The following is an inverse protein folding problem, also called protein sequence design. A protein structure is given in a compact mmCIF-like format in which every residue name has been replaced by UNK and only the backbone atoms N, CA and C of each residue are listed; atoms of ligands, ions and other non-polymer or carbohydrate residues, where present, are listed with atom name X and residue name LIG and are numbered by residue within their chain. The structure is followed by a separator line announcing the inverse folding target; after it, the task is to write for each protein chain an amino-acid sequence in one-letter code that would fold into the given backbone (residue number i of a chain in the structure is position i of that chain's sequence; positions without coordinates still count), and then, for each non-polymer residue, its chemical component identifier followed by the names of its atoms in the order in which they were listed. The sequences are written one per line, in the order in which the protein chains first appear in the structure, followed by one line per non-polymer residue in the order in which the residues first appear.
data_IF_529478312056
#
_entry.id   IF_529478312056
#
_cell.length_a   1.000
_cell.length_b   1.000
_cell.length_c   1.000
_cell.angle_alpha   90.00
_cell.angle_beta   90.00
_cell.angle_gamma   90.00
#
_symmetry.space_group_name_H-M   'P 1'
#
loop_
_entity.id
_entity.type
_entity.pdbx_description
1 polymer ?
#
# COMPACT_ATOMS: atom_id res chain seq x y z
N UNK A 1 -2.97 3.07 -14.99
CA UNK A 1 -1.78 3.52 -14.44
C UNK A 1 -0.80 2.38 -14.78
N UNK A 2 0.64 3.09 -14.77
CA UNK A 2 2.05 3.03 -15.26
C UNK A 2 2.57 2.19 -14.36
N UNK A 3 3.78 1.54 -14.64
CA UNK A 3 4.69 0.97 -13.54
C UNK A 3 5.33 2.18 -12.99
N UNK A 4 5.54 1.75 -11.74
CA UNK A 4 6.29 2.84 -10.70
C UNK A 4 5.61 4.40 -10.75
N UNK A 5 4.46 4.55 -11.02
CA UNK A 5 3.79 6.00 -10.52
C UNK A 5 3.02 5.50 -9.10
N UNK A 6 3.09 6.83 -8.81
CA UNK A 6 2.14 6.99 -7.47
C UNK A 6 1.03 7.13 -7.52
N UNK A 7 0.09 6.57 -7.33
CA UNK A 7 -1.26 7.04 -8.17
C UNK A 7 -2.45 6.99 -6.51
N UNK A 8 -3.24 8.56 -6.41
CA UNK A 8 -4.01 8.50 -5.14
C UNK A 8 -5.90 8.62 -6.03
N UNK A 9 -5.95 7.44 -5.56
CA UNK A 9 -7.80 7.00 -5.57
C UNK A 9 -8.27 7.70 -4.39
N UNK A 10 -9.27 8.59 -4.98
CA UNK A 10 -10.01 9.52 -3.67
C UNK A 10 -11.53 9.28 -4.39
N UNK A 11 -12.21 9.59 -3.20
CA UNK A 11 -13.43 9.56 -3.23
C UNK A 11 -14.39 9.54 -1.40
N UNK A 12 -15.77 10.03 -1.54
CA UNK A 12 -16.10 10.13 -0.36
C UNK A 12 -16.09 8.90 0.62
N UNK A 13 -16.76 8.37 2.06
CA UNK A 13 -16.65 7.55 1.98
C UNK A 13 -17.99 6.37 1.18
N UNK A 14 -17.86 5.45 0.80
CA UNK A 14 -19.11 4.35 0.42
C UNK A 14 -18.71 4.51 -0.95
N UNK A 15 -17.87 5.23 -1.68
CA UNK A 15 -17.91 5.32 -3.22
C UNK A 15 -17.03 4.39 -3.90
N UNK A 16 -17.03 3.22 -3.09
CA UNK A 16 -16.67 2.01 -3.78
C UNK A 16 -15.27 1.92 -3.51
N UNK A 17 -14.06 2.46 -3.81
CA UNK A 17 -12.38 2.86 -3.14
C UNK A 17 -12.48 1.29 -2.75
N UNK A 18 -12.25 0.89 -1.36
CA UNK A 18 -11.63 -0.21 -0.93
C UNK A 18 -12.27 -1.67 -1.93
N UNK A 19 -13.76 -1.68 -2.47
CA UNK A 19 -13.87 -2.61 -3.16
C UNK A 19 -13.28 -2.19 -4.27
N UNK A 20 -12.74 -1.40 -5.05
CA UNK A 20 -11.67 -1.48 -6.00
C UNK A 20 -10.56 -1.91 -5.67
N UNK A 21 -9.59 -1.59 -4.71
CA UNK A 21 -8.64 -1.82 -4.10
C UNK A 21 -8.32 -3.04 -3.53
N UNK A 22 -9.80 -3.86 -3.50
CA UNK A 22 -9.67 -5.61 -3.24
C UNK A 22 -9.78 -6.59 -4.49
N UNK A 23 -10.57 -5.64 -5.57
CA UNK A 23 -10.59 -6.46 -6.95
C UNK A 23 -9.04 -6.04 -7.42
N UNK A 24 -8.75 -4.77 -7.80
CA UNK A 24 -6.78 -4.97 -7.70
C UNK A 24 -6.19 -5.78 -7.02
N UNK A 25 -5.95 -6.03 -5.95
CA UNK A 25 -5.30 -7.24 -5.09
C UNK A 25 -5.49 -8.32 -5.09
N UNK A 26 -6.49 -8.74 -6.15
CA UNK A 26 -7.28 -10.28 -6.19
C UNK A 26 -7.90 -10.98 -4.75
N UNK A 27 -8.50 -9.97 -3.64
CA UNK A 27 -9.05 -10.28 -2.77
C UNK A 27 -10.38 -10.85 -3.01
N UNK A 28 -10.87 -9.92 -3.80
CA UNK A 28 -12.43 -10.15 -4.43
C UNK A 28 -12.41 -9.98 -6.26
N UNK A 29 -13.29 -10.81 -6.72
CA UNK A 29 -13.67 -10.37 -8.36
C UNK A 29 -14.15 -9.67 -9.18
N UNK A 30 -13.85 -9.18 -9.87
CA UNK A 30 -14.87 -8.51 -10.90
C UNK A 30 -15.83 -9.21 -11.40
N UNK A 31 -16.98 -8.40 -11.43
CA UNK A 31 -18.12 -8.88 -12.35
C UNK A 31 -17.83 -9.30 -14.31
N UNK A 32 -17.15 -8.23 -14.11
CA UNK A 32 -16.94 -7.84 -15.90
C UNK A 32 -15.61 -6.68 -15.58
N UNK A 33 -15.03 -6.41 -17.46
CA UNK A 33 -14.17 -6.00 -17.07
C UNK A 33 -12.66 -6.99 -17.64
N UNK A 34 -11.84 -6.01 -17.56
CA UNK A 34 -10.26 -6.94 -17.51
C UNK A 34 -9.23 -5.80 -16.93
N UNK A 35 -8.76 -6.71 -15.74
CA UNK A 35 -7.57 -6.29 -15.05
C UNK A 35 -6.24 -6.70 -15.37
N UNK A 36 -5.39 -6.35 -15.54
CA UNK A 36 -3.61 -6.46 -16.40
C UNK A 36 -2.75 -5.86 -15.68
N UNK A 37 -1.93 -7.09 -15.27
CA UNK A 37 -0.65 -6.72 -14.52
C UNK A 37 0.33 -6.72 -15.49
N UNK A 38 1.22 -6.15 -15.75
CA UNK A 38 2.68 -6.68 -16.41
C UNK A 38 2.07 -7.18 -17.73
N UNK A 39 0.90 -7.32 -18.23
CA UNK A 39 0.20 -8.11 -19.41
C UNK A 39 -0.52 -9.30 -19.23
N UNK A 40 -0.69 -9.14 -17.90
CA UNK A 40 -1.18 -10.93 -17.38
C UNK A 40 -2.75 -10.45 -16.59
N UNK A 41 -3.49 -10.99 -17.67
CA UNK A 41 -5.13 -10.64 -16.99
C UNK A 41 -5.41 -11.63 -15.97
N UNK A 42 -5.28 -10.89 -15.30
CA UNK A 42 -5.16 -11.06 -13.31
C UNK A 42 -7.13 -11.33 -13.30
N UNK A 43 -7.88 -10.61 -13.91
CA UNK A 43 -9.07 -10.88 -13.88
C UNK A 43 -9.61 -12.42 -13.79
N UNK A 44 -8.79 -13.03 -15.16
CA UNK A 44 -9.11 -14.49 -15.50
C UNK A 44 -8.58 -15.24 -14.68
N UNK A 45 -7.73 -15.07 -13.43
CA UNK A 45 -6.86 -15.79 -12.59
C UNK A 45 -7.98 -16.77 -11.65
N UNK A 46 -7.74 -18.31 -12.13
CA UNK A 46 -8.39 -19.35 -10.80
C UNK A 46 -8.12 -19.07 -9.30
N UNK A 47 -8.97 -19.49 -8.33
CA UNK A 47 -8.67 -19.02 -6.85
C UNK A 47 -7.07 -19.13 -6.60
N UNK A 48 -6.67 -20.56 -6.50
CA UNK A 48 -5.36 -20.43 -6.93
C UNK A 48 -4.58 -19.72 -7.82
N UNK A 49 -4.56 -19.41 -8.52
CA UNK A 49 -3.76 -18.41 -9.27
C UNK A 49 -3.93 -16.77 -8.26
N UNK A 50 -5.54 -16.66 -8.09
CA UNK A 50 -5.18 -15.24 -7.28
C UNK A 50 -4.48 -15.37 -5.93
N UNK A 51 -4.56 -16.50 -5.02
CA UNK A 51 -3.69 -16.53 -3.80
C UNK A 51 -2.37 -16.40 -4.48
N UNK A 52 -1.74 -17.10 -5.75
CA UNK A 52 -0.31 -17.13 -6.19
C UNK A 52 -0.39 -15.47 -6.39
N UNK A 53 -1.15 -14.79 -6.81
CA UNK A 53 -0.56 -13.41 -7.17
C UNK A 53 -0.55 -12.37 -5.62
N UNK A 54 -2.03 -12.36 -4.86
CA UNK A 54 -1.58 -12.07 -3.40
C UNK A 54 -0.01 -12.40 -2.71
N UNK A 55 0.10 -13.53 -3.05
CA UNK A 55 1.59 -13.93 -2.26
C UNK A 55 2.70 -13.26 -2.83
N UNK A 56 2.82 -13.21 -4.21
CA UNK A 56 4.35 -12.82 -4.87
C UNK A 56 3.98 -11.37 -5.47
N UNK A 57 2.62 -10.93 -6.04
CA UNK A 57 2.71 -9.87 -6.79
C UNK A 57 2.53 -7.98 -5.94
N UNK A 58 1.46 -8.75 -5.13
CA UNK A 58 0.64 -7.72 -3.94
C UNK A 58 1.48 -7.29 -2.88
N UNK A 59 1.57 -6.36 -2.57
CA UNK A 59 1.51 -6.21 -1.16
C UNK A 59 0.43 -5.18 -0.20
N UNK A 60 -0.20 -5.44 0.83
CA UNK A 60 -1.12 -4.54 0.94
C UNK A 60 -0.89 -3.77 2.46
N UNK A 61 -0.90 -2.58 2.77
CA UNK A 61 -1.12 -1.91 3.99
C UNK A 61 -2.82 -1.25 3.91
N UNK A 62 -3.30 -1.55 5.43
CA UNK A 62 -4.47 -1.31 6.11
C UNK A 62 -4.60 -0.07 6.91
N UNK A 63 -5.85 0.56 7.05
CA UNK A 63 -5.87 1.63 8.17
C UNK A 63 -5.62 1.16 9.49
N UNK A 64 -5.85 -0.17 9.78
CA UNK A 64 -5.57 -0.96 10.97
C UNK A 64 -4.29 -1.87 10.85
N UNK A 65 -3.59 -1.97 11.47
CA UNK A 65 -2.25 -2.36 11.01
C UNK A 65 -2.01 -4.18 11.49
N UNK A 66 -2.82 -4.20 11.42
CA UNK A 66 -3.19 -6.39 11.64
C UNK A 66 -2.08 -6.57 11.58
N UNK A 67 -1.12 -6.32 12.82
CA UNK A 67 -0.17 -7.31 13.55
C UNK A 67 -0.47 -8.07 14.42
N UNK A 68 0.44 -9.17 14.15
CA UNK A 68 0.03 -10.06 15.45
C UNK A 68 0.84 -9.93 16.52
N UNK A 69 0.07 -9.45 17.65
CA UNK A 69 0.15 -8.75 19.19
C UNK A 69 1.31 -9.38 19.63
N UNK A 70 1.36 -11.06 19.83
CA UNK A 70 2.79 -11.74 20.55
C UNK A 70 3.66 -12.37 19.46
N UNK A 71 3.80 -11.57 18.48
CA UNK A 71 4.84 -11.24 17.77
C UNK A 71 5.97 -10.15 17.90
N UNK A 72 7.44 -10.12 17.60
CA UNK A 72 7.78 -8.49 17.14
C UNK A 72 7.83 -8.15 16.52
N UNK A 73 8.29 -6.92 16.31
CA UNK A 73 8.46 -6.35 15.14
C UNK A 73 9.04 -7.00 13.88
N UNK A 74 9.99 -7.79 13.86
CA UNK A 74 10.56 -8.90 12.51
C UNK A 74 9.92 -9.75 12.74
N UNK A 75 9.15 -10.70 13.87
CA UNK A 75 8.65 -11.66 13.55
C UNK A 75 7.47 -11.26 12.61
N UNK A 76 6.52 -10.44 12.91
CA UNK A 76 5.79 -9.67 12.19
C UNK A 76 5.99 -9.68 10.78
N UNK A 77 7.24 -9.61 10.36
CA UNK A 77 7.81 -9.10 9.12
C UNK A 77 7.99 -10.11 8.53
N UNK A 78 8.71 -11.26 9.11
CA UNK A 78 9.18 -12.51 8.48
C UNK A 78 8.08 -13.31 8.39
N UNK A 79 7.05 -13.44 8.95
CA UNK A 79 5.28 -14.18 8.62
C UNK A 79 4.96 -13.54 7.14
N UNK A 80 5.87 -13.01 6.05
CA UNK A 80 5.52 -12.71 4.82
C UNK A 80 6.50 -13.83 4.24
N UNK A 81 8.09 -13.53 4.37
CA UNK A 81 9.01 -14.08 3.87
C UNK A 81 8.71 -16.04 3.88
N UNK A 82 8.24 -16.40 5.16
CA UNK A 82 7.72 -17.88 4.54
C UNK A 82 6.81 -18.28 3.82
N UNK A 83 6.27 -17.22 2.92
CA UNK A 83 5.11 -17.55 1.80
C UNK A 83 5.86 -17.05 0.38
N UNK A 84 6.93 -16.44 0.26
CA UNK A 84 7.51 -15.99 -0.64
C UNK A 84 8.57 -16.38 -1.14
N UNK A 85 8.76 -16.13 -2.71
CA UNK A 85 9.76 -16.85 -3.56
C UNK A 85 11.23 -16.10 -3.52
N UNK A 86 11.02 -14.51 -3.29
CA UNK A 86 11.83 -14.01 -3.48
C UNK A 86 11.72 -13.02 -2.40
N UNK A 87 11.92 -13.24 -1.24
CA UNK A 87 11.72 -11.80 0.23
C UNK A 87 12.55 -11.29 -0.06
N UNK A 88 12.81 -10.00 0.17
CA UNK A 88 13.42 -8.92 0.72
C UNK A 88 13.89 -10.08 2.50
N UNK A 89 15.54 -9.45 2.72
CA UNK A 89 15.54 -9.79 4.34
C UNK A 89 14.22 -8.47 4.96
N UNK A 90 14.06 -9.05 6.11
CA UNK A 90 13.15 -8.49 6.95
C UNK A 90 14.12 -7.31 7.78
N UNK A 91 14.84 -7.72 8.34
CA UNK A 91 15.92 -6.71 8.93
C UNK A 91 16.04 -5.56 7.96
N UNK A 92 16.63 -5.70 6.87
CA UNK A 92 16.49 -4.97 5.64
C UNK A 92 15.37 -4.15 5.39
N UNK A 93 14.00 -4.83 5.34
CA UNK A 93 12.68 -4.03 4.95
C UNK A 93 12.45 -3.30 6.40
N UNK A 94 12.66 -3.66 7.64
CA UNK A 94 12.63 -2.95 8.76
C UNK A 94 13.51 -1.41 8.70
N UNK A 95 14.73 -1.69 8.80
CA UNK A 95 16.12 -0.81 8.08
C UNK A 95 15.33 0.52 7.54
N UNK A 96 14.84 0.17 6.24
CA UNK A 96 13.94 0.97 5.02
C UNK A 96 13.14 1.78 5.43
N UNK A 97 12.38 1.45 6.66
CA UNK A 97 11.30 2.57 7.23
C UNK A 97 11.78 2.58 8.54
N UNK A 98 12.84 2.38 8.80
CA UNK A 98 13.65 3.70 10.07
C UNK A 98 13.03 3.07 11.20
N UNK A 99 13.09 1.85 11.27
CA UNK A 99 12.96 0.94 12.71
C UNK A 99 13.83 -0.11 12.71
N UNK A 100 15.11 0.28 12.44
CA UNK A 100 16.33 -1.06 13.11
C UNK A 100 16.35 -1.58 14.31
N UNK A 101 15.81 -0.22 15.66
CA UNK A 101 16.38 -0.50 16.47
C UNK A 101 14.94 -0.62 17.65
N UNK A 102 13.66 -0.72 16.60
CA UNK A 102 12.37 -1.52 17.18
C UNK A 102 12.65 -3.10 16.67
N UNK A 103 13.50 -3.95 16.18
CA UNK A 103 13.32 -4.87 16.07
C UNK A 103 12.49 -6.36 16.72
N UNK A 104 12.77 -5.91 18.02
CA UNK A 104 12.21 -6.75 18.96
C UNK A 104 11.21 -6.10 19.98
N UNK A 105 10.76 -5.16 19.61
CA UNK A 105 10.02 -5.07 20.19
C UNK A 105 8.21 -5.45 19.69
N UNK A 106 7.28 -5.75 20.64
CA UNK A 106 6.17 -5.95 20.78
C UNK A 106 5.38 -4.56 20.03
N UNK A 107 3.83 -5.25 19.07
CA UNK A 107 3.02 -4.39 18.90
C UNK A 107 2.39 -3.11 19.84
N UNK A 108 2.30 -3.94 21.03
CA UNK A 108 1.90 -2.93 22.40
C UNK A 108 3.23 -2.26 22.74
N UNK A 109 4.11 -2.12 22.14
CA UNK A 109 5.55 -1.23 22.92
C UNK A 109 5.58 -0.05 22.18
N UNK A 110 4.78 -0.69 20.61
CA UNK A 110 5.61 0.88 19.82
C UNK A 110 3.85 1.64 19.23
N UNK A 111 4.34 2.77 19.00
CA UNK A 111 3.37 3.93 18.65
C UNK A 111 2.69 3.05 17.51
N UNK A 112 1.89 4.19 16.92
CA UNK A 112 0.46 3.99 15.86
C UNK A 112 1.78 4.22 14.70
N UNK A 113 2.42 5.01 14.60
CA UNK A 113 2.97 4.90 13.71
C UNK A 113 4.21 4.18 13.06
N UNK A 114 4.67 3.57 14.63
CA UNK A 114 5.54 2.56 14.43
C UNK A 114 5.05 1.10 13.92
N UNK A 115 3.56 1.31 14.44
CA UNK A 115 2.98 -0.33 14.05
C UNK A 115 2.68 -0.16 12.64
N UNK A 116 2.31 1.30 12.18
CA UNK A 116 1.88 1.54 10.47
C UNK A 116 3.02 1.31 9.79
N UNK A 117 4.53 1.64 10.27
CA UNK A 117 5.60 1.34 9.49
C UNK A 117 6.19 -0.57 9.59
N UNK A 118 6.07 -1.13 10.73
CA UNK A 118 5.68 -2.57 10.57
C UNK A 118 5.11 -2.95 9.74
N UNK A 119 3.77 -2.57 9.33
CA UNK A 119 2.59 -3.17 8.43
C UNK A 119 3.49 -2.67 7.03
N UNK A 120 4.08 -1.86 6.74
CA UNK A 120 4.93 -1.11 5.38
C UNK A 120 5.77 -2.36 5.11
N UNK A 121 6.71 -2.63 5.92
CA UNK A 121 7.94 -3.13 6.11
C UNK A 121 7.59 -4.92 5.88
N UNK A 122 6.35 -4.88 5.98
CA UNK A 122 6.05 -6.41 6.24
C UNK A 122 5.25 -6.52 4.63
N UNK A 123 5.15 -5.55 3.75
CA UNK A 123 4.04 -5.62 2.51
C UNK A 123 5.35 -5.47 1.85
N UNK A 124 6.53 -4.60 2.04
CA UNK A 124 7.68 -4.78 1.16
C UNK A 124 8.50 -5.35 1.21
N UNK A 125 8.94 -6.40 2.27
CA UNK A 125 9.70 -7.41 2.68
C UNK A 125 8.71 -8.84 1.13
N UNK A 126 7.88 -9.28 1.13
CA UNK A 126 7.06 -9.39 -0.10
C UNK A 126 7.54 -9.24 -1.04
N UNK A 127 9.09 -8.18 -1.54
CA UNK A 127 9.02 -7.75 -3.01
C UNK A 127 8.04 -7.63 -3.74
N UNK A 128 6.97 -6.95 -3.78
CA UNK A 128 6.09 -6.84 -4.63
C UNK A 128 6.01 -6.00 -5.57
N UNK A 129 5.64 -6.26 -6.97
CA UNK A 129 5.51 -5.16 -8.15
C UNK A 129 3.91 -4.05 -7.77
N UNK A 130 3.28 -4.26 -6.93
CA UNK A 130 1.84 -3.55 -6.62
C UNK A 130 1.89 -3.43 -5.03
N UNK A 131 1.78 -2.41 -4.36
CA UNK A 131 1.77 -1.94 -3.12
C UNK A 131 0.26 -1.05 -3.19
N UNK A 132 -1.05 -1.68 -2.19
CA UNK A 132 -2.02 -1.34 -2.61
C UNK A 132 -2.22 -0.43 -0.92
N UNK A 133 -2.80 0.47 -0.64
CA UNK A 133 -2.73 1.18 0.27
C UNK A 133 -4.37 1.69 0.78
N UNK A 134 -4.84 0.97 2.02
CA UNK A 134 -6.31 1.33 2.54
C UNK A 134 -6.06 2.73 3.23
N UNK A 135 -6.07 3.68 3.31
CA UNK A 135 -6.66 4.68 4.28
C UNK A 135 -4.84 4.97 4.93
N UNK A 136 -3.85 4.43 4.36
CA UNK A 136 -2.40 4.59 5.18
C UNK A 136 -2.33 4.89 6.42
N UNK A 137 -2.59 6.44 6.80
CA UNK A 137 -2.82 7.42 7.56
C UNK A 137 -4.07 7.66 8.54
N UNK A 138 -4.92 7.00 7.92
CA UNK A 138 -6.45 7.13 8.81
C UNK A 138 -6.57 7.13 10.04
N UNK A 139 -5.48 6.52 10.72
CA UNK A 139 -5.48 6.20 12.12
C UNK A 139 -3.99 6.88 12.99
N UNK A 140 -3.54 8.19 12.04
CA UNK A 140 -2.01 8.58 12.60
C UNK A 140 -2.55 10.39 12.88
N UNK A 141 -1.79 10.72 13.72
CA UNK A 141 -1.87 12.29 13.77
C UNK A 141 -1.27 12.62 12.28
N UNK A 142 -1.34 14.36 12.19
CA UNK A 142 -0.81 14.90 11.49
C UNK A 142 0.78 14.66 10.60
N UNK A 143 1.48 14.67 11.78
CA UNK A 143 3.01 14.93 11.81
C UNK A 143 3.26 12.90 11.39
N UNK A 144 3.12 12.65 11.86
CA UNK A 144 3.25 11.19 11.74
C UNK A 144 2.68 10.40 10.36
N UNK A 145 1.92 10.77 10.10
CA UNK A 145 0.82 10.67 9.32
C UNK A 145 1.62 11.43 7.40
N UNK A 146 2.75 12.36 7.72
CA UNK A 146 2.98 12.60 6.63
C UNK A 146 4.30 12.16 6.41
N UNK A 147 4.93 11.70 7.91
CA UNK A 147 6.15 10.86 7.57
C UNK A 147 5.61 9.44 6.72
N UNK A 148 4.53 8.97 6.93
CA UNK A 148 4.10 7.47 6.13
C UNK A 148 3.90 7.92 4.83
N UNK A 149 3.31 9.06 4.20
CA UNK A 149 3.24 9.27 3.09
C UNK A 149 4.44 9.83 2.43
N UNK A 150 5.66 10.36 3.33
CA UNK A 150 6.76 10.58 2.59
C UNK A 150 7.31 9.13 2.41
N UNK A 151 6.97 8.21 3.43
CA UNK A 151 7.99 7.14 2.99
C UNK A 151 7.18 6.43 1.92
N UNK A 152 6.02 6.11 2.14
CA UNK A 152 5.44 5.36 0.60
C UNK A 152 5.72 5.78 -0.80
N UNK A 153 5.47 7.20 -0.77
CA UNK A 153 6.80 8.49 -1.86
C UNK A 153 7.90 7.73 -2.27
N UNK A 154 8.83 7.69 -1.42
CA UNK A 154 9.97 7.41 -1.47
C UNK A 154 10.15 5.84 -2.05
N UNK A 155 9.54 5.29 -1.21
CA UNK A 155 9.81 3.53 -1.48
C UNK A 155 9.16 3.64 -3.25
N UNK A 156 8.11 4.14 -3.81
CA UNK A 156 7.47 4.33 -5.46
C UNK A 156 8.81 4.61 -5.95
N UNK A 157 9.30 5.88 -5.96
CA UNK A 157 10.51 6.38 -6.79
C UNK A 157 11.59 6.10 -6.20
N UNK A 158 12.71 5.46 -5.43
CA UNK A 158 13.33 4.33 -5.11
C UNK A 158 13.55 2.86 -5.70
N UNK A 159 12.11 2.42 -5.21
CA UNK A 159 12.17 1.22 -6.09
C UNK A 159 11.65 0.87 -7.35
N UNK A 160 11.12 1.56 -8.16
CA UNK A 160 10.26 1.51 -8.84
C UNK A 160 9.01 0.88 -8.87
N UNK A 161 8.74 0.40 -7.43
CA UNK A 161 7.20 -0.26 -7.15
C UNK A 161 5.97 0.85 -7.69
N UNK A 162 5.04 0.27 -8.43
CA UNK A 162 3.70 1.23 -8.20
C UNK A 162 2.87 0.80 -6.64
N UNK A 163 2.56 2.18 -6.30
CA UNK A 163 1.75 2.30 -5.03
C UNK A 163 0.86 3.35 -5.62
N UNK A 164 -0.67 2.24 -5.04
CA UNK A 164 -1.80 2.89 -5.28
C UNK A 164 -2.18 3.53 -3.86
N UNK A 165 -2.55 4.66 -3.26
CA UNK A 165 -3.42 4.92 -2.10
C UNK A 165 -4.60 5.15 -2.29
N UNK A 166 -5.77 4.55 -1.81
CA UNK A 166 -7.15 4.93 -1.66
C UNK A 166 -7.17 5.84 -0.41
N UNK A 167 -7.89 6.44 -0.37
CA UNK A 167 -8.25 7.83 0.26
C UNK A 167 -9.73 8.66 0.32
N UNK A 168 -10.14 9.01 1.45
CA UNK A 168 -11.04 10.61 1.44
C UNK A 168 -10.37 11.58 1.55
N UNK A 169 -9.56 11.96 2.04
CA UNK A 169 -8.30 13.00 1.92
C UNK A 169 -7.93 13.74 0.54
N UNK A 170 -8.28 14.60 0.11
CA UNK A 170 -8.03 15.33 -0.91
C UNK A 170 -6.78 15.91 -1.20
N UNK A 171 -6.12 16.21 -0.11
CA UNK A 171 -4.87 17.19 -0.32
C UNK A 171 -3.98 16.21 -0.79
N UNK A 172 -3.82 14.63 -0.48
CA UNK A 172 -2.77 13.65 -1.23
C UNK A 172 -3.08 13.49 -2.78
N UNK A 173 -4.17 14.24 -3.25
CA UNK A 173 -3.90 14.11 -5.02
C UNK A 173 -2.92 14.92 -5.28
N UNK A 174 -2.26 16.11 -4.57
CA UNK A 174 -1.31 17.07 -4.97
C UNK A 174 0.14 16.00 -5.15
N UNK A 175 0.70 15.07 -4.37
CA UNK A 175 1.82 14.58 -4.26
C UNK A 175 1.97 13.18 -5.21
N UNK A 176 0.83 12.88 -6.02
CA UNK A 176 0.16 11.84 -6.73
C UNK A 176 0.61 12.03 -8.54
N UNK A 177 1.21 10.72 -8.92
CA UNK A 177 1.56 11.08 -10.60
C UNK A 177 0.33 10.91 -11.34
N UNK A 178 -1.00 10.36 -10.64
CA UNK A 178 -2.05 10.44 -11.10
C UNK A 178 -3.18 10.09 -10.17
N UNK A 179 -4.06 10.49 -10.29
CA UNK A 179 -5.31 10.99 -9.71
C UNK A 179 -6.17 10.34 -10.06
N UNK A 180 -7.29 9.47 -9.73
CA UNK A 180 -8.67 8.84 -9.91
C UNK A 180 -9.71 9.37 -8.89
N UNK A 181 -10.56 9.69 -9.49
CA UNK A 181 -11.43 10.18 -8.43
C UNK A 181 -12.72 9.65 -8.74
N UNK A 182 -13.24 9.03 -7.52
CA UNK A 182 -14.09 7.64 -7.74
C UNK A 182 -15.27 8.20 -6.38
N UNK A 183 -17.13 8.31 -7.33
CA UNK A 183 -17.67 8.45 -6.84
C UNK A 183 -19.43 7.87 -7.22
N UNK A 184 -19.78 7.20 -6.26
CA UNK A 184 -21.24 6.07 -6.40
C UNK A 184 -20.59 4.77 -7.31
N UNK A 185 -19.52 4.62 -7.09
CA UNK A 185 -19.26 3.45 -7.82
C UNK A 185 -18.75 3.32 -9.06
N UNK A 186 -18.29 4.38 -9.68
CA UNK A 186 -18.11 4.92 -11.02
C UNK A 186 -16.40 6.40 -10.96
N UNK A 187 -16.09 6.05 -11.73
CA UNK A 187 -15.02 6.57 -12.07
C UNK A 187 -15.48 8.20 -13.04
N UNK A 188 -15.06 9.38 -11.96
CA UNK A 188 -15.66 10.46 -12.53
C UNK A 188 -14.36 11.05 -13.38
N UNK A 189 -13.61 11.17 -12.92
CA UNK A 189 -12.10 11.93 -13.27
C UNK A 189 -10.85 11.33 -13.47
N UNK A 190 -9.98 11.30 -13.91
CA UNK A 190 -8.66 10.51 -13.86
C UNK A 190 -7.69 11.12 -14.89
N UNK A 191 -6.50 12.08 -13.88
CA UNK A 191 -5.85 12.93 -13.70
C UNK A 191 -4.56 13.06 -13.80
N UNK A 192 -3.32 13.42 -14.51
CA UNK A 192 -2.36 12.97 -14.67
C UNK A 192 -1.38 13.81 -14.16
N UNK A 193 -0.83 14.23 -13.36
CA UNK A 193 -0.22 15.00 -12.74
C UNK A 193 1.64 15.09 -13.17
N UNK A 194 1.98 16.71 -13.92
CA UNK A 194 3.18 16.47 -14.75
C UNK A 194 4.20 16.84 -13.40
N UNK A 195 3.71 17.61 -12.53
CA UNK A 195 4.58 18.35 -11.15
C UNK A 195 4.40 17.11 -9.72
N UNK A 196 4.12 16.29 -9.52
CA UNK A 196 3.63 15.86 -8.23
C UNK A 196 4.76 16.45 -6.69
N UNK A 197 4.04 16.87 -5.89
CA UNK A 197 4.17 17.80 -4.62
C UNK A 197 5.21 16.78 -4.04
N UNK A 198 6.23 16.78 -3.21
CA UNK A 198 6.54 16.33 -1.85
C UNK A 198 5.76 16.20 -1.24
N UNK A 199 6.17 15.01 0.12
CA UNK A 199 4.81 14.64 0.66
C UNK A 199 5.14 15.76 1.71
N UNK A 200 6.24 16.12 2.00
CA UNK A 200 6.44 17.47 2.62
C UNK A 200 5.71 18.67 2.65
N UNK A 201 5.37 19.13 1.80
CA UNK A 201 4.96 20.05 0.79
C UNK A 201 3.14 19.99 1.71
N UNK A 202 2.34 18.65 1.69
CA UNK A 202 1.10 18.36 1.35
C UNK A 202 0.76 18.88 2.98
N UNK A 203 -0.43 19.42 2.58
CA UNK A 203 -1.29 19.81 4.15
C UNK A 203 -2.65 19.41 4.20
N UNK A 204 -3.40 19.44 5.44
CA UNK A 204 -4.42 18.74 5.14
C UNK A 204 -5.02 18.72 6.77
#
# INVERSE_FOLDING_TARGET
VEKGEFVVIVGPSGAGKTTVLNILGGIDTCSGGKILLDGQEVSAYSPRKLTEYRRYDVGFVFQFYNLVQNLTALENVELASQICRDPMDAEEALRLVGLEERMKNFPSQLSGGEQQRVAIARALEKNPKLLLCDEPTGALDYVTGKNILKLLQDTCRNTGKTVIVITHNQAFTAMADRVIRIKSGRVLEMIQNEHPLPAERIEW
#
